data_IF_686764781435
#
_entry.id   IF_686764781435
#
_cell.length_a   1.000
_cell.length_b   1.000
_cell.length_c   1.000
_cell.angle_alpha   90.00
_cell.angle_beta   90.00
_cell.angle_gamma   90.00
#
_symmetry.space_group_name_H-M   'P 1'
#
loop_
_entity.id
_entity.type
_entity.pdbx_description
1 polymer ?
#
# COMPACT_ATOMS: atom_id res chain seq x y z
N UNK A 1 5.10 -14.19 -7.74
CA UNK A 1 3.75 -14.15 -8.90
C UNK A 1 3.81 -12.70 -9.41
N UNK A 2 3.51 -11.54 -8.66
CA UNK A 2 2.68 -10.40 -9.20
C UNK A 2 4.09 -9.69 -9.60
N UNK A 3 5.40 -9.42 -8.95
CA UNK A 3 6.54 -9.13 -9.42
C UNK A 3 7.02 -9.83 -10.17
N UNK A 4 6.93 -10.56 -10.96
CA UNK A 4 7.44 -11.13 -12.50
C UNK A 4 6.79 -10.52 -13.15
N UNK A 5 5.29 -10.96 -12.76
CA UNK A 5 4.74 -10.53 -14.01
C UNK A 5 4.61 -8.84 -14.20
N UNK A 6 5.19 -8.43 -13.45
CA UNK A 6 5.04 -6.65 -13.85
C UNK A 6 6.50 -6.35 -14.11
N UNK A 7 7.66 -7.24 -13.99
CA UNK A 7 8.69 -7.12 -14.88
C UNK A 7 8.37 -7.41 -16.33
N UNK A 8 7.69 -8.59 -16.40
CA UNK A 8 7.44 -9.04 -17.79
C UNK A 8 6.56 -8.29 -18.76
N UNK A 9 6.17 -7.00 -18.22
CA UNK A 9 5.53 -6.27 -18.55
C UNK A 9 3.53 -6.41 -18.74
N UNK A 10 3.82 -7.92 -17.86
CA UNK A 10 2.06 -8.38 -18.02
C UNK A 10 1.77 -8.10 -16.75
N UNK A 11 1.24 -7.04 -16.19
CA UNK A 11 0.34 -6.09 -14.78
C UNK A 11 -0.25 -6.89 -15.06
N UNK A 12 -1.29 -6.74 -16.31
CA UNK A 12 -2.95 -7.08 -16.27
C UNK A 12 -2.84 -8.40 -15.48
N UNK A 13 -2.41 -9.52 -15.69
CA UNK A 13 -2.44 -10.96 -15.48
C UNK A 13 -2.47 -10.93 -13.61
N UNK A 14 -1.18 -9.85 -13.19
CA UNK A 14 -1.37 -10.29 -11.64
C UNK A 14 -2.09 -9.09 -11.43
N UNK A 15 -2.68 -8.67 -11.43
CA UNK A 15 -4.46 -7.69 -11.30
C UNK A 15 -5.24 -8.92 -11.23
N UNK A 16 -5.36 -9.31 -12.41
CA UNK A 16 -6.64 -10.59 -13.20
C UNK A 16 -6.34 -11.73 -11.84
N UNK A 17 -5.27 -12.22 -11.55
CA UNK A 17 -4.75 -13.25 -10.60
C UNK A 17 -5.58 -12.80 -9.54
N UNK A 18 -5.09 -11.56 -8.58
CA UNK A 18 -5.76 -11.00 -7.29
C UNK A 18 -6.71 -11.03 -7.40
N UNK A 19 -7.67 -10.03 -8.56
CA UNK A 19 -8.88 -9.83 -8.28
C UNK A 19 -9.77 -11.05 -8.40
N UNK A 20 -9.46 -12.28 -9.03
CA UNK A 20 -10.36 -13.26 -8.99
C UNK A 20 -9.79 -14.35 -7.75
N UNK A 21 -8.81 -13.93 -7.27
CA UNK A 21 -8.47 -14.86 -6.02
C UNK A 21 -9.20 -14.00 -4.49
N UNK A 22 -9.74 -12.89 -4.39
CA UNK A 22 -10.15 -12.06 -3.50
C UNK A 22 -11.62 -12.55 -4.06
N UNK A 23 -12.24 -12.57 -5.76
CA UNK A 23 -13.63 -12.61 -5.46
C UNK A 23 -14.30 -14.41 -5.10
N UNK A 24 -12.99 -15.58 -5.19
CA UNK A 24 -13.29 -16.38 -4.90
C UNK A 24 -13.12 -16.42 -3.01
N UNK A 25 -12.38 -15.63 -2.39
CA UNK A 25 -12.29 -15.57 -0.99
C UNK A 25 -13.88 -14.69 -0.67
N UNK A 26 -14.50 -13.88 -0.73
CA UNK A 26 -15.61 -13.53 -1.06
C UNK A 26 -16.77 -14.22 -0.98
N UNK A 27 -17.35 -14.90 -2.18
CA UNK A 27 -17.74 -16.01 -2.25
C UNK A 27 -18.01 -16.87 -1.27
N UNK A 28 -16.45 -18.01 -0.93
CA UNK A 28 -16.45 -18.61 -0.13
C UNK A 28 -16.90 -17.66 1.49
N UNK A 29 -16.73 -17.37 1.81
CA UNK A 29 -17.34 -15.99 3.14
C UNK A 29 -19.13 -16.18 3.01
N UNK A 30 -19.09 -15.93 1.90
CA UNK A 30 -20.95 -15.44 1.45
C UNK A 30 -21.33 -17.31 1.28
N UNK A 31 -20.77 -18.29 0.89
CA UNK A 31 -21.45 -19.62 1.02
C UNK A 31 -21.38 -20.45 2.93
N UNK A 32 -20.10 -19.72 3.52
CA UNK A 32 -20.22 -19.95 4.81
C UNK A 32 -21.56 -19.27 5.58
N UNK A 33 -21.30 -18.03 5.29
CA UNK A 33 -22.28 -17.24 6.05
C UNK A 33 -24.04 -17.67 5.66
N UNK A 34 -24.00 -18.62 4.61
CA UNK A 34 -25.47 -18.91 4.40
C UNK A 34 -25.69 -20.28 4.42
N UNK A 35 -24.55 -21.25 4.33
CA UNK A 35 -24.14 -22.72 4.47
C UNK A 35 -23.56 -23.22 5.56
N UNK A 36 -23.12 -22.15 6.53
CA UNK A 36 -22.50 -22.32 8.32
C UNK A 36 -22.46 -21.44 9.24
N UNK A 37 -23.75 -21.03 9.42
CA UNK A 37 -24.19 -19.99 10.48
C UNK A 37 -23.20 -19.85 11.38
N UNK A 38 -22.95 -21.09 12.44
CA UNK A 38 -22.61 -21.12 13.19
C UNK A 38 -20.80 -21.60 13.23
N UNK A 39 -20.35 -21.26 12.09
CA UNK A 39 -19.16 -21.27 11.63
C UNK A 39 -18.10 -20.46 12.78
N UNK A 40 -17.31 -20.57 13.20
CA UNK A 40 -16.21 -19.82 13.45
C UNK A 40 -15.35 -18.71 12.75
N UNK A 41 -15.12 -17.73 13.15
CA UNK A 41 -14.40 -16.67 12.59
C UNK A 41 -13.18 -17.11 11.57
N UNK A 42 -12.68 -18.15 12.70
CA UNK A 42 -11.26 -18.51 12.43
C UNK A 42 -11.65 -19.37 10.87
N UNK A 43 -12.37 -20.11 10.19
CA UNK A 43 -12.46 -20.66 9.60
C UNK A 43 -13.30 -19.55 8.12
N UNK A 44 -14.18 -18.80 8.33
CA UNK A 44 -13.89 -17.85 7.11
C UNK A 44 -13.02 -16.94 7.17
N UNK A 45 -12.01 -16.73 8.22
CA UNK A 45 -10.92 -16.21 7.77
C UNK A 45 -10.00 -16.71 6.94
N UNK A 46 -9.84 -18.00 7.10
CA UNK A 46 -9.21 -19.40 6.29
C UNK A 46 -9.47 -19.57 5.01
N UNK A 47 -10.82 -19.02 4.81
CA UNK A 47 -11.67 -19.22 3.31
C UNK A 47 -11.65 -17.60 2.85
N UNK A 48 -11.56 -16.78 3.49
CA UNK A 48 -11.62 -15.71 2.80
C UNK A 48 -9.69 -15.28 1.99
N UNK A 49 -8.95 -16.04 2.71
CA UNK A 49 -7.27 -15.85 2.33
C UNK A 49 -6.72 -16.95 1.73
N UNK A 50 -7.41 -18.36 2.14
CA UNK A 50 -6.52 -19.47 1.39
C UNK A 50 -6.48 -19.25 -0.27
N UNK A 51 -7.70 -18.79 -1.38
CA UNK A 51 -7.77 -18.35 -2.47
C UNK A 51 -6.55 -17.51 -3.28
N UNK A 52 -6.33 -16.50 -1.74
CA UNK A 52 -5.57 -15.54 -2.64
C UNK A 52 -3.71 -16.04 -2.05
N UNK A 53 -3.62 -17.18 -1.51
CA UNK A 53 -2.43 -17.71 -1.28
C UNK A 53 -2.55 -18.96 -2.22
N UNK A 54 -3.48 -19.95 -2.88
CA UNK A 54 -3.20 -21.00 -2.84
C UNK A 54 -3.55 -20.58 -4.56
N UNK A 55 -4.11 -19.79 -5.47
CA UNK A 55 -4.29 -19.08 -6.85
C UNK A 55 -2.55 -18.90 -7.59
N UNK A 56 -1.98 -17.60 -6.56
CA UNK A 56 -0.88 -17.59 -6.93
C UNK A 56 0.22 -18.40 -7.17
N UNK A 57 0.52 -19.87 -6.39
CA UNK A 57 1.03 -20.68 -5.74
C UNK A 57 1.16 -21.53 -7.33
N UNK A 58 -0.40 -22.57 -7.58
CA UNK A 58 -0.99 -23.11 -8.76
C UNK A 58 0.03 -22.29 -10.16
N UNK A 59 -0.62 -21.29 -10.27
CA UNK A 59 0.47 -19.88 -11.34
C UNK A 59 2.12 -20.21 -11.12
N UNK A 60 2.56 -20.53 -10.28
CA UNK A 60 3.81 -20.32 -10.43
C UNK A 60 3.97 -21.23 -10.88
N UNK A 61 3.49 -22.46 -10.31
CA UNK A 61 3.77 -24.32 -10.31
C UNK A 61 3.96 -24.20 -11.62
N UNK A 62 2.68 -24.11 -12.58
CA UNK A 62 2.66 -24.98 -13.27
C UNK A 62 3.31 -23.54 -14.97
N UNK A 63 3.56 -22.51 -14.65
CA UNK A 63 4.20 -21.88 -15.41
C UNK A 63 6.08 -22.33 -15.59
N UNK A 64 6.45 -22.38 -14.41
CA UNK A 64 7.80 -22.80 -14.51
C UNK A 64 8.03 -24.26 -13.91
N UNK A 65 7.70 -24.84 -14.01
CA UNK A 65 7.37 -26.77 -14.20
C UNK A 65 9.06 -26.84 -14.72
N UNK A 66 8.69 -26.67 -16.04
CA UNK A 66 9.72 -26.95 -17.18
C UNK A 66 10.81 -26.52 -17.07
N UNK A 67 11.10 -25.09 -16.43
CA UNK A 67 12.44 -24.59 -15.83
C UNK A 67 13.26 -24.87 -14.73
N UNK A 68 12.55 -25.65 -13.90
CA UNK A 68 12.83 -26.09 -12.96
C UNK A 68 14.13 -27.44 -13.64
N UNK A 69 14.64 -27.79 -15.12
CA UNK A 69 15.43 -28.65 -15.34
C UNK A 69 16.44 -27.93 -15.42
N UNK A 70 16.83 -26.66 -15.16
CA UNK A 70 17.98 -25.59 -15.72
C UNK A 70 19.19 -26.31 -14.51
N UNK A 71 20.07 -26.28 -14.80
CA UNK A 71 21.36 -26.40 -13.90
C UNK A 71 21.69 -25.05 -13.23
N UNK A 72 21.57 -24.47 -11.94
CA UNK A 72 21.87 -22.90 -11.78
C UNK A 72 22.48 -23.52 -10.43
N UNK A 73 23.50 -22.29 -10.39
CA UNK A 73 24.95 -22.45 -10.25
C UNK A 73 24.71 -22.20 -8.77
N UNK A 74 24.73 -22.95 -7.32
CA UNK A 74 24.62 -22.36 -5.67
C UNK A 74 24.80 -20.80 -5.80
N UNK A 75 25.57 -20.41 -6.16
CA UNK A 75 26.11 -18.81 -5.89
C UNK A 75 24.99 -17.99 -7.05
N UNK A 76 24.81 -17.95 -8.06
CA UNK A 76 23.00 -17.58 -8.31
C UNK A 76 21.99 -17.52 -7.36
N UNK A 77 22.14 -18.67 -6.80
CA UNK A 77 20.90 -18.96 -6.00
C UNK A 77 21.50 -17.75 -4.41
N UNK A 78 22.16 -18.24 -4.11
CA UNK A 78 23.00 -17.15 -2.89
C UNK A 78 22.53 -15.71 -2.84
N UNK A 79 23.13 -15.24 -4.36
CA UNK A 79 23.27 -14.03 -4.89
C UNK A 79 21.88 -13.41 -5.10
N UNK A 80 20.63 -14.20 -5.71
CA UNK A 80 19.21 -13.93 -5.70
C UNK A 80 18.66 -13.58 -4.53
N UNK A 81 18.48 -15.06 -3.34
CA UNK A 81 18.48 -14.50 -1.98
C UNK A 81 18.78 -14.14 -1.38
N UNK A 82 19.97 -13.01 -1.51
CA UNK A 82 20.51 -11.78 -0.69
C UNK A 82 19.52 -11.37 -0.89
N UNK A 83 19.50 -10.65 -2.83
CA UNK A 83 18.83 -9.28 -2.77
C UNK A 83 17.19 -9.31 -2.79
N UNK A 84 16.75 -11.21 -2.23
CA UNK A 84 15.36 -11.17 -2.28
C UNK A 84 14.84 -10.68 -0.48
N UNK A 85 15.87 -11.29 -0.06
CA UNK A 85 15.92 -11.14 1.63
C UNK A 85 15.11 -9.55 1.94
N UNK A 86 16.46 -9.19 1.41
CA UNK A 86 15.68 -7.41 1.36
C UNK A 86 14.19 -7.11 1.37
N UNK A 87 14.07 -7.21 -0.07
CA UNK A 87 12.80 -6.95 0.21
C UNK A 87 11.15 -8.38 1.04
N UNK A 88 11.75 -8.84 1.25
CA UNK A 88 10.85 -9.48 2.60
C UNK A 88 11.31 -8.98 3.70
N UNK A 89 11.98 -8.64 4.43
CA UNK A 89 12.42 -8.15 5.34
C UNK A 89 11.26 -6.46 5.19
N UNK A 90 11.61 -5.80 4.12
CA UNK A 90 10.89 -4.70 4.09
C UNK A 90 9.23 -4.54 3.80
N UNK A 91 8.83 -6.15 3.19
CA UNK A 91 7.70 -5.87 3.20
C UNK A 91 6.76 -6.67 4.65
N UNK A 92 7.88 -7.05 5.60
CA UNK A 92 7.38 -7.55 6.66
C UNK A 92 7.20 -6.61 7.28
N UNK A 93 8.37 -5.60 7.63
CA UNK A 93 8.20 -4.24 8.49
C UNK A 93 7.06 -3.60 7.76
N UNK A 94 7.11 -3.38 7.19
CA UNK A 94 5.72 -2.10 5.59
C UNK A 94 4.64 -2.79 6.76
N UNK A 95 4.41 -4.14 7.11
CA UNK A 95 2.84 -4.72 7.17
C UNK A 95 2.58 -4.62 8.86
N UNK A 96 3.96 -4.34 9.77
CA UNK A 96 3.70 -4.33 10.88
C UNK A 96 3.82 -2.78 11.43
N UNK A 97 4.46 -2.02 10.93
CA UNK A 97 4.98 -0.59 11.10
C UNK A 97 2.77 0.10 10.22
N UNK A 98 2.48 -0.29 9.18
CA UNK A 98 1.21 0.26 8.81
C UNK A 98 -0.20 -0.57 9.32
N UNK A 99 -0.03 -0.98 10.67
CA UNK A 99 -1.19 -0.99 11.39
C UNK A 99 -1.35 -0.90 12.84
N UNK A 100 0.38 0.19 12.94
CA UNK A 100 -0.15 0.64 14.13
C UNK A 100 -0.92 1.79 14.57
N UNK A 101 -1.33 2.81 13.79
CA UNK A 101 -2.41 3.34 13.79
C UNK A 101 -3.79 2.22 14.21
N UNK A 102 -4.02 1.30 13.97
CA UNK A 102 -4.78 0.42 14.62
C UNK A 102 -4.56 0.05 15.93
N UNK A 103 -3.17 -0.10 16.56
CA UNK A 103 -3.08 -0.32 17.63
C UNK A 103 -3.34 1.18 18.56
N UNK A 104 -2.87 1.95 17.95
CA UNK A 104 -3.13 3.41 19.16
C UNK A 104 -4.71 3.83 19.11
N UNK A 105 -5.53 3.42 17.57
CA UNK A 105 -7.15 3.29 18.00
C UNK A 105 -7.79 2.63 19.03
N UNK A 106 -7.26 1.25 19.15
CA UNK A 106 -8.03 0.63 19.82
C UNK A 106 -8.23 0.74 21.43
N UNK A 107 -6.98 1.18 21.81
CA UNK A 107 -6.68 1.96 23.02
C UNK A 107 -7.26 3.27 23.38
N UNK A 108 -7.35 3.91 22.37
CA UNK A 108 -7.71 5.50 22.63
C UNK A 108 -9.24 6.05 22.02
N UNK A 109 -9.50 5.02 20.90
CA UNK A 109 -10.69 5.65 20.32
C UNK A 109 -12.17 4.83 21.00
N UNK A 110 -13.13 5.17 20.52
CA UNK A 110 -14.36 4.86 21.20
C UNK A 110 -15.21 3.81 19.84
N UNK A 111 -15.50 2.43 19.93
CA UNK A 111 -15.59 1.57 18.74
C UNK A 111 -16.40 2.51 17.88
N UNK A 112 -17.25 3.44 17.93
CA UNK A 112 -17.80 4.35 17.34
C UNK A 112 -17.15 5.20 15.84
N UNK A 113 -16.03 5.59 16.79
CA UNK A 113 -15.45 6.41 16.20
C UNK A 113 -14.02 5.62 15.23
N UNK A 114 -13.79 4.42 15.48
CA UNK A 114 -13.09 3.61 15.17
C UNK A 114 -13.68 3.05 13.90
N UNK A 115 -15.16 2.55 13.62
CA UNK A 115 -15.30 2.02 12.21
C UNK A 115 -16.05 3.46 11.77
N UNK A 116 -15.86 4.47 12.06
CA UNK A 116 -16.06 5.96 11.40
C UNK A 116 -14.70 5.94 10.45
N UNK A 117 -13.52 6.32 11.36
CA UNK A 117 -12.38 6.45 10.86
C UNK A 117 -12.31 5.04 9.52
N UNK A 118 -12.50 3.74 9.96
CA UNK A 118 -11.91 2.38 9.07
C UNK A 118 -12.56 2.74 7.72
N UNK A 119 -14.10 2.79 8.02
CA UNK A 119 -14.74 3.19 6.84
C UNK A 119 -14.41 4.23 5.78
N UNK A 120 -13.82 5.48 6.25
CA UNK A 120 -13.39 6.81 5.50
C UNK A 120 -12.15 6.14 5.16
N UNK A 121 -11.04 5.65 5.67
CA UNK A 121 -9.82 4.94 5.39
C UNK A 121 -10.26 3.72 4.17
N UNK A 122 -10.96 2.97 4.43
CA UNK A 122 -11.66 2.37 3.12
C UNK A 122 -12.20 2.60 1.51
N UNK A 123 -12.66 3.58 1.91
CA UNK A 123 -13.26 4.32 0.78
C UNK A 123 -12.08 5.47 -0.12
N UNK A 124 -11.02 6.13 0.66
CA UNK A 124 -10.33 6.47 0.07
C UNK A 124 -8.79 5.44 -0.06
N UNK A 125 -8.63 4.29 0.57
CA UNK A 125 -7.86 3.09 0.08
C UNK A 125 -8.22 2.75 -1.27
N UNK A 126 -9.71 2.75 -1.38
CA UNK A 126 -10.40 2.17 -2.97
C UNK A 126 -9.98 3.01 -4.48
N UNK A 127 -10.33 4.54 -3.91
CA UNK A 127 -9.31 5.55 -4.86
C UNK A 127 -8.13 5.52 -5.05
N UNK A 128 -7.30 5.26 -3.88
CA UNK A 128 -5.90 5.41 -3.59
C UNK A 128 -5.21 4.18 -4.36
N UNK A 129 -6.14 3.15 -4.29
CA UNK A 129 -6.07 1.84 -5.63
C UNK A 129 -5.67 1.97 -6.46
N UNK A 130 -6.22 3.06 -7.44
CA UNK A 130 -6.38 3.45 -8.58
C UNK A 130 -4.65 3.70 -8.69
N UNK A 131 -3.94 4.72 -7.89
CA UNK A 131 -3.14 5.60 -8.05
C UNK A 131 -1.88 4.32 -7.83
N UNK A 132 -1.92 3.46 -6.99
CA UNK A 132 -0.60 2.42 -6.40
C UNK A 132 -0.97 1.54 -7.63
N UNK A 133 -1.94 1.07 -8.60
CA UNK A 133 -1.91 0.19 -10.05
C UNK A 133 -1.01 1.00 -10.89
N UNK A 134 -1.27 2.36 -11.03
CA UNK A 134 -0.19 2.88 -12.36
C UNK A 134 1.12 2.93 -11.50
N UNK A 135 1.24 3.11 -10.28
CA UNK A 135 2.61 3.18 -9.76
C UNK A 135 3.47 1.89 -9.79
N UNK A 136 2.30 0.95 -9.32
CA UNK A 136 2.92 -0.83 -9.89
C UNK A 136 2.96 -0.51 -11.43
N UNK A 137 2.67 -0.34 -12.03
CA UNK A 137 3.23 -0.54 -13.79
C UNK A 137 3.98 0.25 -13.83
N UNK A 138 4.11 1.62 -13.54
CA UNK A 138 5.23 2.88 -13.92
C UNK A 138 7.03 2.29 -13.21
N UNK A 139 6.79 0.76 -12.23
CA UNK A 139 7.57 0.49 -12.02
C UNK A 139 9.04 -0.26 -12.55
N UNK A 140 8.46 -0.90 -13.62
CA UNK A 140 9.84 -1.74 -14.59
C UNK A 140 10.06 -0.75 -15.27
N UNK A 141 9.27 0.12 -15.73
CA UNK A 141 9.64 1.55 -17.16
C UNK A 141 10.78 2.43 -15.93
N UNK A 142 10.54 2.86 -15.32
CA UNK A 142 11.37 3.40 -14.41
C UNK A 142 12.64 2.82 -13.99
N UNK A 143 12.77 1.29 -14.00
CA UNK A 143 13.89 0.53 -13.80
C UNK A 143 14.74 0.07 -15.45
N UNK A 144 13.97 0.41 -16.19
CA UNK A 144 14.41 0.42 -17.91
C UNK A 144 14.97 1.79 -17.96
N UNK A 145 14.57 2.92 -17.97
CA UNK A 145 14.68 3.73 -18.39
C UNK A 145 16.16 4.32 -17.72
N UNK A 146 16.22 3.96 -16.35
CA UNK A 146 17.54 3.96 -15.63
C UNK A 146 18.40 3.43 -16.31
N UNK A 147 18.72 2.13 -16.56
CA UNK A 147 19.23 1.10 -17.10
C UNK A 147 19.71 1.59 -18.62
N UNK A 148 18.91 2.23 -19.74
CA UNK A 148 18.89 3.25 -20.81
C UNK A 148 19.22 4.51 -20.57
N UNK A 149 20.09 5.04 -19.56
CA UNK A 149 20.44 6.47 -18.85
C UNK A 149 19.42 7.68 -19.41
N UNK A 150 18.28 7.09 -19.75
CA UNK A 150 17.63 8.49 -19.93
C UNK A 150 16.84 9.50 -19.21
N UNK A 151 17.49 10.01 -17.95
CA UNK A 151 17.24 10.83 -16.99
C UNK A 151 16.24 11.95 -17.60
N UNK A 152 16.03 12.46 -18.19
CA UNK A 152 14.68 13.68 -18.97
C UNK A 152 13.44 12.69 -18.64
N UNK A 153 13.58 11.68 -19.12
CA UNK A 153 12.23 11.62 -19.33
C UNK A 153 11.83 10.63 -18.03
N UNK A 154 12.78 10.15 -17.38
CA UNK A 154 12.49 9.60 -15.94
C UNK A 154 11.87 10.48 -15.25
N UNK A 155 12.43 11.68 -15.29
CA UNK A 155 11.95 12.91 -14.04
C UNK A 155 10.90 13.22 -14.58
N UNK A 156 10.70 13.00 -15.70
CA UNK A 156 9.64 13.97 -16.56
C UNK A 156 8.01 12.87 -16.41
N UNK A 157 8.18 11.77 -16.58
CA UNK A 157 7.51 10.57 -15.90
C UNK A 157 7.08 10.51 -14.61
N UNK A 158 8.42 10.71 -13.51
CA UNK A 158 7.71 10.95 -12.42
C UNK A 158 7.62 12.32 -11.61
N UNK A 159 7.75 13.10 -12.53
CA UNK A 159 6.64 14.71 -11.98
C UNK A 159 5.04 14.45 -12.62
N UNK A 160 5.05 13.81 -13.76
CA UNK A 160 3.62 13.93 -14.32
C UNK A 160 2.75 12.95 -12.88
N UNK A 161 3.51 11.59 -12.92
CA UNK A 161 3.09 10.70 -11.90
C UNK A 161 2.70 11.42 -10.55
N UNK A 162 3.65 12.46 -9.99
CA UNK A 162 3.00 13.65 -8.50
C UNK A 162 2.10 13.90 -8.68
N UNK A 163 1.83 14.65 -10.02
CA UNK A 163 1.07 15.93 -10.39
C UNK A 163 -0.40 15.65 -10.37
N UNK A 164 -0.03 14.40 -11.22
CA UNK A 164 -1.48 13.69 -11.49
C UNK A 164 -2.25 12.90 -10.30
N UNK A 165 -1.33 12.64 -9.83
CA UNK A 165 -1.92 11.85 -8.15
C UNK A 165 -2.13 12.63 -7.04
N UNK A 166 -1.59 13.84 -7.03
CA UNK A 166 -1.93 14.74 -6.11
C UNK A 166 -3.26 15.12 -6.58
N UNK A 167 -3.44 15.96 -7.89
CA UNK A 167 -4.61 16.00 -8.23
C UNK A 167 -5.78 15.20 -8.41
N UNK A 168 -5.53 14.25 -8.58
CA UNK A 168 -6.66 12.44 -8.22
C UNK A 168 -7.06 13.08 -6.83
N UNK A 169 -6.00 12.45 -5.91
CA UNK A 169 -6.31 12.69 -4.94
C UNK A 169 -7.30 13.91 -4.06
N UNK A 170 -7.00 15.44 -4.96
CA UNK A 170 -7.66 15.95 -4.64
C UNK A 170 -9.38 16.39 -4.98
N UNK A 171 -9.46 16.09 -6.46
CA UNK A 171 -10.34 15.35 -7.02
C UNK A 171 -11.90 14.29 -6.27
N UNK A 172 -10.83 13.38 -6.06
CA UNK A 172 -11.57 11.94 -5.65
C UNK A 172 -12.41 12.49 -4.22
N UNK A 173 -11.19 13.03 -3.56
CA UNK A 173 -11.52 13.51 -1.65
C UNK A 173 -12.90 14.70 -1.98
N UNK A 174 -12.56 15.22 -3.00
CA UNK A 174 -14.15 16.40 -3.66
C UNK A 174 -15.12 15.30 -3.95
N UNK A 175 -15.14 14.92 -4.57
CA UNK A 175 -16.20 13.52 -4.64
C UNK A 175 -16.40 13.00 -3.83
N UNK A 176 -15.66 12.65 -3.21
CA UNK A 176 -16.12 11.53 -1.59
C UNK A 176 -16.85 12.56 -0.52
N UNK A 177 -16.32 13.69 -0.43
CA UNK A 177 -17.20 14.73 0.53
C UNK A 177 -18.61 14.88 -0.12
N UNK A 178 -18.79 15.32 -1.04
CA UNK A 178 -19.81 15.61 -2.09
C UNK A 178 -21.23 15.01 -1.98
N UNK A 179 -20.44 13.59 -1.93
CA UNK A 179 -21.49 12.08 -2.11
C UNK A 179 -21.45 11.64 -0.89
N UNK A 180 -21.13 12.40 0.13
CA UNK A 180 -20.66 11.47 1.72
C UNK A 180 -21.98 10.84 2.18
N UNK A 181 -22.97 11.55 2.00
CA UNK A 181 -24.49 10.98 2.72
C UNK A 181 -24.89 9.72 1.85
N UNK A 182 -24.50 9.78 0.62
CA UNK A 182 -25.06 8.49 -0.61
C UNK A 182 -23.94 7.08 -0.14
N UNK A 183 -22.84 7.44 0.04
CA UNK A 183 -21.75 6.66 -0.49
C UNK A 183 -21.86 5.95 1.10
N UNK A 184 -22.36 6.48 2.19
CA UNK A 184 -22.20 6.07 3.90
C UNK A 184 -23.67 5.41 4.31
N UNK A 185 -24.57 5.99 2.93
CA UNK A 185 -26.15 5.49 3.64
C UNK A 185 -26.07 3.47 3.25
N UNK A 186 -24.92 3.47 1.70
CA UNK A 186 -24.97 2.26 1.02
C UNK A 186 -24.12 1.06 1.92
N UNK A 187 -23.10 2.24 2.35
CA UNK A 187 -21.54 1.28 3.33
C UNK A 187 -21.89 0.86 4.75
N UNK A 188 -22.46 1.62 5.49
CA UNK A 188 -22.65 1.70 6.54
C UNK A 188 -23.92 2.38 7.34
N UNK A 189 -25.23 1.34 6.74
CA UNK A 189 -26.30 1.65 6.87
C UNK A 189 -26.73 1.31 8.23
N UNK A 190 -27.27 2.14 8.99
CA UNK A 190 -27.53 2.44 10.41
C UNK A 190 -26.20 2.91 11.26
N UNK A 191 -25.05 3.32 11.18
CA UNK A 191 -24.01 4.17 11.52
C UNK A 191 -24.94 5.75 11.75
N UNK A 192 -24.76 6.63 13.10
CA UNK A 192 -24.47 8.42 12.88
C UNK A 192 -23.21 8.32 12.03
N UNK A 193 -23.48 8.73 10.74
CA UNK A 193 -22.28 9.25 10.36
C UNK A 193 -21.73 10.56 9.97
N UNK A 194 -21.76 11.38 11.30
CA UNK A 194 -21.38 12.89 11.30
C UNK A 194 -19.55 12.85 11.34
N UNK A 195 -18.87 12.90 10.29
CA UNK A 195 -17.32 12.90 10.18
C UNK A 195 -17.64 14.72 9.60
N UNK A 196 -16.73 15.38 10.58
CA UNK A 196 -16.00 16.86 10.40
C UNK A 196 -15.17 17.11 8.88
N UNK A 197 -15.85 17.97 8.09
CA UNK A 197 -15.29 18.39 7.12
C UNK A 197 -13.51 18.49 7.10
N UNK A 198 -13.20 18.93 8.67
CA UNK A 198 -11.68 19.05 8.64
C UNK A 198 -10.95 17.69 8.12
N UNK A 199 -11.44 16.39 8.67
CA UNK A 199 -11.30 14.63 8.62
C UNK A 199 -11.31 14.99 7.03
N UNK A 200 -11.47 15.02 6.19
CA UNK A 200 -11.48 15.24 4.20
C UNK A 200 -10.34 16.21 3.96
N UNK A 201 -10.18 17.05 4.45
CA UNK A 201 -9.03 17.77 4.78
C UNK A 201 -7.72 17.20 4.75
N UNK A 202 -7.40 16.74 6.11
CA UNK A 202 -6.80 15.92 6.64
C UNK A 202 -6.29 14.46 5.67
N UNK A 203 -7.09 13.83 5.01
CA UNK A 203 -7.19 12.71 4.66
C UNK A 203 -6.29 13.66 3.17
N UNK A 204 -7.15 13.94 2.22
CA UNK A 204 -6.71 14.85 1.12
C UNK A 204 -5.00 15.24 1.42
N UNK A 205 -4.76 15.84 2.71
CA UNK A 205 -2.86 16.63 2.60
C UNK A 205 -2.58 14.73 2.76
N UNK A 206 -2.67 13.79 3.72
CA UNK A 206 -2.09 12.80 4.11
C UNK A 206 -1.89 11.65 2.44
N UNK A 207 -2.97 11.52 1.84
CA UNK A 207 -2.64 11.21 0.89
C UNK A 207 -1.93 11.59 -0.21
N UNK A 208 -1.99 13.06 -0.43
CA UNK A 208 -0.68 13.65 -1.10
C UNK A 208 0.49 13.75 -0.83
N UNK A 209 0.74 13.79 0.36
CA UNK A 209 1.95 13.30 1.16
C UNK A 209 2.67 11.50 0.68
N UNK A 210 1.48 10.72 0.87
CA UNK A 210 1.62 9.19 0.13
C UNK A 210 1.97 9.39 -1.00
N UNK A 211 1.15 10.20 -1.83
CA UNK A 211 1.67 9.74 -3.29
C UNK A 211 2.88 10.24 -3.88
N UNK A 212 3.50 11.24 -3.07
CA UNK A 212 5.12 11.74 -3.26
C UNK A 212 6.06 10.88 -2.73
N UNK A 213 5.54 10.38 -1.38
CA UNK A 213 6.32 9.27 -0.74
C UNK A 213 6.58 8.02 -1.19
N UNK A 214 5.38 7.31 -2.00
CA UNK A 214 5.06 6.22 -2.04
C UNK A 214 6.24 6.24 -4.19
N UNK A 215 6.15 7.34 -4.31
CA UNK A 215 6.60 7.96 -5.59
C UNK A 215 8.27 7.57 -5.45
N UNK A 216 8.74 7.96 -4.78
CA UNK A 216 10.31 8.24 -4.02
C UNK A 216 10.44 6.63 -3.87
N UNK A 217 9.68 5.64 -2.51
CA UNK A 217 9.94 4.75 -2.48
C UNK A 217 10.18 3.99 -3.34
N UNK A 218 9.10 3.49 -4.56
CA UNK A 218 9.51 2.95 -5.65
C UNK A 218 10.75 3.02 -6.78
N UNK A 219 10.79 4.71 -6.40
CA UNK A 219 12.19 4.97 -7.72
C UNK A 219 13.32 4.01 -6.92
N UNK A 220 13.53 4.16 -5.33
CA UNK A 220 14.63 3.52 -4.62
C UNK A 220 14.66 2.09 -5.05
N UNK A 221 13.47 1.84 -4.83
CA UNK A 221 12.86 0.11 -5.34
C UNK A 221 13.91 0.08 -6.66
N UNK A 222 13.35 0.37 -7.77
CA UNK A 222 13.73 0.36 -8.80
C UNK A 222 14.87 0.62 -8.82
N UNK A 223 15.96 0.75 -8.24
CA UNK A 223 17.10 0.92 -8.10
C UNK A 223 17.77 -0.10 -7.33
N UNK A 224 16.83 -0.78 -6.42
CA UNK A 224 17.39 -1.72 -5.43
C UNK A 224 18.45 -1.47 -4.40
N UNK A 225 17.71 -0.09 -3.97
CA UNK A 225 17.94 0.41 -2.54
C UNK A 225 17.24 0.31 -1.56
N UNK A 226 17.51 -0.82 -1.12
CA UNK A 226 16.16 -1.27 -0.26
C UNK A 226 16.50 -0.63 1.41
N UNK A 227 18.10 -0.60 1.39
CA UNK A 227 18.20 -0.16 2.88
C UNK A 227 18.10 1.14 3.53
N UNK A 228 17.71 2.00 2.78
CA UNK A 228 17.36 3.59 3.39
C UNK A 228 15.76 3.36 3.66
N UNK A 229 15.13 2.15 3.28
CA UNK A 229 13.67 2.06 3.45
C UNK A 229 13.72 1.38 4.94
N UNK A 230 14.23 0.70 4.63
CA UNK A 230 14.65 -0.55 6.37
C UNK A 230 14.90 0.28 7.49
N UNK A 231 15.86 1.42 7.40
CA UNK A 231 16.12 2.24 8.27
C UNK A 231 14.51 3.29 8.50
N UNK A 232 14.31 3.61 7.74
CA UNK A 232 13.51 5.12 7.79
C UNK A 232 12.12 4.43 8.39
N UNK A 233 11.27 3.77 7.57
CA UNK A 233 10.04 3.40 7.64
C UNK A 233 9.45 2.45 9.52
N UNK A 234 10.02 1.60 10.23
CA UNK A 234 10.56 1.45 11.11
C UNK A 234 10.58 2.89 12.41
N UNK A 235 11.37 3.73 12.01
CA UNK A 235 11.56 4.70 12.25
C UNK A 235 9.89 5.96 12.36
N UNK A 236 10.12 6.14 10.93
CA UNK A 236 8.39 6.75 10.67
C UNK A 236 7.60 6.01 12.00
N UNK A 237 7.45 4.49 11.87
CA UNK A 237 6.31 3.72 12.72
C UNK A 237 6.65 4.48 14.13
N UNK A 238 7.58 4.59 14.04
CA UNK A 238 7.51 4.92 16.23
C UNK A 238 7.65 5.81 16.11
N UNK A 239 7.81 7.71 15.67
CA UNK A 239 7.37 8.50 15.24
C UNK A 239 5.72 8.56 15.25
N UNK A 240 5.48 7.79 14.21
CA UNK A 240 3.77 7.68 14.05
C UNK A 240 2.93 7.44 15.52
N UNK A 241 3.60 6.36 15.77
CA UNK A 241 2.62 5.50 16.84
C UNK A 241 2.72 6.17 17.97
N UNK A 242 4.00 7.49 18.39
CA UNK A 242 3.98 8.18 19.66
C UNK A 242 3.55 9.68 19.35
N UNK A 243 3.26 10.13 18.18
CA UNK A 243 2.42 11.44 17.96
C UNK A 243 1.13 10.84 17.95
N UNK A 244 0.50 9.67 17.23
CA UNK A 244 -0.70 9.22 17.33
C UNK A 244 -1.52 9.24 18.75
N UNK A 245 -0.64 8.27 19.36
CA UNK A 245 -0.93 8.36 20.73
C UNK A 245 -1.15 9.35 21.70
N UNK A 246 -0.39 10.48 20.97
CA UNK A 246 -0.38 11.71 22.12
C UNK A 246 -1.59 12.85 21.63
N UNK A 247 -1.61 12.99 20.25
CA UNK A 247 -2.75 13.61 19.30
C UNK A 247 -4.18 12.89 19.61
N UNK A 248 -4.19 11.56 19.56
CA UNK A 248 -5.40 10.82 19.87
C UNK A 248 -5.96 11.05 20.93
N UNK A 249 -5.71 11.46 21.73
CA UNK A 249 -6.05 11.90 23.90
C UNK A 249 -6.80 12.64 23.77
N UNK A 250 -6.62 13.81 23.15
CA UNK A 250 -6.92 15.15 22.95
C UNK A 250 -7.84 15.64 21.49
N UNK A 251 -7.96 14.86 20.49
CA UNK A 251 -8.36 15.56 18.84
C UNK A 251 -8.72 13.76 18.11
N UNK A 252 -8.79 12.94 19.09
CA UNK A 252 -9.56 11.80 18.90
C UNK A 252 -9.12 11.40 17.43
N UNK A 253 -10.33 10.64 16.37
CA UNK A 253 -9.85 10.89 15.10
C UNK A 253 -8.76 12.05 14.08
N UNK A 254 -8.98 12.91 14.15
CA UNK A 254 -8.54 14.37 14.07
C UNK A 254 -6.38 13.98 14.27
N UNK A 255 -6.66 13.34 15.69
CA UNK A 255 -5.54 13.18 16.16
C UNK A 255 -4.86 12.09 15.30
N UNK A 256 -5.26 10.94 15.55
CA UNK A 256 -4.66 10.08 14.34
C UNK A 256 -4.04 10.82 13.07
N UNK A 257 -4.71 11.42 12.39
CA UNK A 257 -4.45 11.99 10.83
C UNK A 257 -3.47 12.84 11.29
N UNK A 258 -3.51 13.91 12.20
CA UNK A 258 -2.30 14.62 12.46
C UNK A 258 -1.25 13.30 12.81
N UNK A 259 -0.89 12.77 13.62
CA UNK A 259 0.21 11.63 14.08
C UNK A 259 0.63 11.15 12.70
N UNK A 260 -0.05 11.05 11.50
CA UNK A 260 -0.01 10.07 10.01
C UNK A 260 0.72 11.37 9.84
N UNK A 261 0.60 12.47 9.57
CA UNK A 261 1.11 13.43 8.80
C UNK A 261 2.24 14.04 9.17
N UNK A 262 2.70 14.65 10.61
CA UNK A 262 3.54 14.10 10.97
C UNK A 262 4.48 13.62 11.13
N UNK A 263 4.51 12.06 11.21
CA UNK A 263 5.07 11.16 11.10
C UNK A 263 5.51 10.81 10.14
N UNK A 264 5.08 11.32 8.73
CA UNK A 264 5.50 10.46 7.42
C UNK A 264 6.30 12.50 6.88
N UNK A 265 5.83 13.41 7.52
CA UNK A 265 6.35 14.63 7.24
C UNK A 265 8.13 14.34 7.78
N UNK A 266 8.03 14.54 8.87
CA UNK A 266 9.18 14.20 9.18
C UNK A 266 10.53 13.11 9.30
N UNK A 267 10.26 12.32 8.13
CA UNK A 267 10.94 11.19 7.61
C UNK A 267 10.84 11.15 6.27
N UNK A 268 9.89 10.35 5.73
CA UNK A 268 10.28 9.66 4.35
C UNK A 268 9.79 10.66 3.66
N UNK A 269 9.12 11.48 3.76
CA UNK A 269 8.75 12.90 2.98
C UNK A 269 9.79 13.39 2.32
N UNK A 270 10.69 14.01 3.19
CA UNK A 270 11.94 14.42 2.60
C UNK A 270 13.77 12.97 2.78
N UNK A 271 13.19 12.66 3.29
CA UNK A 271 14.24 11.62 3.96
C UNK A 271 14.59 10.71 2.20
N UNK A 272 13.58 10.24 1.39
CA UNK A 272 13.59 9.56 0.86
C UNK A 272 13.73 10.36 -0.72
N UNK A 273 13.48 11.98 -1.33
CA UNK A 273 13.35 12.33 -2.80
C UNK A 273 15.29 12.67 -2.08
N UNK A 274 16.07 13.02 -0.92
CA UNK A 274 17.43 13.76 -0.99
C UNK A 274 17.98 12.66 -1.08
N UNK A 275 18.02 10.82 -0.51
CA UNK A 275 18.48 9.98 -0.62
C UNK A 275 18.57 9.66 -2.43
N UNK A 276 17.67 9.70 -2.82
CA UNK A 276 17.90 9.17 -4.29
C UNK A 276 18.38 10.37 -4.94
N UNK A 277 18.06 11.75 -4.57
CA UNK A 277 18.74 12.84 -5.52
C UNK A 277 20.44 12.32 -5.43
N UNK A 278 21.38 12.28 -4.13
CA UNK A 278 22.49 11.52 -3.85
C UNK A 278 22.39 11.05 -4.54
N UNK A 279 21.95 9.67 -4.61
CA UNK A 279 22.56 8.13 -5.40
C UNK A 279 22.24 8.31 -7.29
N UNK A 280 21.29 9.00 -7.78
CA UNK A 280 21.29 9.62 -8.79
C UNK A 280 22.60 10.76 -9.44
N UNK A 281 22.96 11.16 -8.76
CA UNK A 281 24.33 12.03 -9.15
C UNK A 281 25.41 11.40 -9.22
N UNK A 282 25.54 10.09 -8.34
CA UNK A 282 26.57 9.23 -8.75
C UNK A 282 26.58 7.94 -9.55
N UNK A 283 25.82 8.19 -10.47
CA UNK A 283 25.32 6.77 -11.09
C UNK A 283 24.98 8.00 -12.67
N UNK A 284 25.33 9.04 -12.40
CA UNK A 284 24.81 9.84 -13.55
C UNK A 284 26.47 10.50 -14.20
#
# INVERSE_FOLDING_TARGET
VYKILFAELLGWKANIINALSYLLGFLDVVAIHYLMPDSSITFALVALYAPVAILPIIYISFRYIYVLKTKVNFNTYKLLLSRSSGFLIFSSLSIIVLQTDYIVMSQKLSAADIIKYTVTMKIFGLMFFIYTAVLQALWPVCAELRVKMQWRKLHRIIFLNIIGGVFFVGLGTLFIYVLKDYIYSIIANGIDYNISGAVFVLLAVYFSIRVWCDTFAMLLQSMNQLKILWLIVPCQALIGGVTQWYFAEHYGIVGILYGLILSFSLTVFWGLPVYYMYKSKRLA
#
